data_IF_066215588567
#
_entry.id   IF_066215588567
#
_cell.length_a   1.000
_cell.length_b   1.000
_cell.length_c   1.000
_cell.angle_alpha   90.00
_cell.angle_beta   90.00
_cell.angle_gamma   90.00
#
_symmetry.space_group_name_H-M   'P 1'
#
loop_
_entity.id
_entity.type
_entity.pdbx_description
1 polymer ?
#
# COMPACT_ATOMS: atom_id res chain seq x y z
N UNK A 1 12.90 43.01 11.80
CA UNK A 1 12.46 42.19 10.59
C UNK A 1 13.07 41.10 10.44
N UNK A 2 13.64 40.47 10.85
CA UNK A 2 14.53 38.73 10.87
C UNK A 2 13.00 37.70 11.14
N UNK A 3 12.36 38.41 11.74
CA UNK A 3 11.12 37.16 12.58
C UNK A 3 10.32 37.33 11.20
N UNK A 4 9.72 38.44 10.22
CA UNK A 4 9.16 38.57 9.44
C UNK A 4 10.09 38.06 8.51
N UNK A 5 11.30 38.06 8.00
CA UNK A 5 11.75 37.28 7.19
C UNK A 5 11.63 35.68 6.91
N UNK A 6 12.03 35.28 8.21
CA UNK A 6 11.84 34.53 8.56
C UNK A 6 10.32 33.44 8.32
N UNK A 7 9.20 34.18 8.76
CA UNK A 7 7.83 34.19 8.47
C UNK A 7 7.56 34.10 6.77
N UNK A 8 8.15 34.77 6.20
CA UNK A 8 8.30 34.90 4.79
C UNK A 8 8.44 33.56 3.99
N UNK A 9 9.68 33.13 4.51
CA UNK A 9 10.47 32.12 4.05
C UNK A 9 9.71 30.84 4.38
N UNK A 10 9.25 30.60 5.36
CA UNK A 10 7.83 29.48 5.69
C UNK A 10 6.85 29.98 4.70
N UNK A 11 5.97 30.85 5.02
CA UNK A 11 5.15 31.25 4.40
C UNK A 11 5.40 30.57 2.64
N UNK A 12 6.41 31.04 1.82
CA UNK A 12 6.85 30.60 0.61
C UNK A 12 6.76 29.01 0.43
N UNK A 13 7.89 28.49 1.49
CA UNK A 13 8.04 26.75 1.07
C UNK A 13 6.94 26.04 1.28
N UNK A 14 5.90 27.05 2.27
CA UNK A 14 4.27 25.82 2.67
C UNK A 14 3.59 26.20 1.12
N UNK A 15 3.62 27.44 0.90
CA UNK A 15 3.10 27.92 -0.39
C UNK A 15 2.76 26.84 -1.75
N UNK A 16 4.76 26.16 -1.90
CA UNK A 16 5.21 25.57 -2.57
C UNK A 16 4.81 23.98 -2.18
N UNK A 17 5.01 23.91 -1.05
CA UNK A 17 3.96 22.53 -0.55
C UNK A 17 3.09 22.03 -1.13
N UNK A 18 2.18 23.26 -0.61
CA UNK A 18 0.53 22.99 -1.36
C UNK A 18 0.41 23.07 -2.82
N UNK A 19 1.18 23.59 -3.46
CA UNK A 19 1.28 23.47 -5.22
C UNK A 19 2.14 22.01 -5.41
N UNK A 20 2.64 21.71 -4.92
CA UNK A 20 3.60 20.54 -5.45
C UNK A 20 2.74 19.15 -4.90
N UNK A 21 1.83 19.69 -4.11
CA UNK A 21 1.37 18.07 -3.15
C UNK A 21 -0.25 18.29 -2.77
N UNK A 22 -0.44 19.71 -2.18
CA UNK A 22 -1.55 19.70 -1.18
C UNK A 22 -2.90 19.46 -2.82
N UNK A 23 -2.58 20.19 -3.65
CA UNK A 23 -3.90 20.12 -4.26
C UNK A 23 -4.12 18.86 -5.32
N UNK A 24 -3.33 17.96 -4.93
CA UNK A 24 -3.27 16.27 -5.08
C UNK A 24 -4.30 15.44 -4.30
N UNK A 25 -5.06 16.34 -3.70
CA UNK A 25 -5.89 15.94 -2.42
C UNK A 25 -7.35 16.41 -3.41
N UNK A 26 -7.14 16.77 -4.09
CA UNK A 26 -8.87 17.48 -4.87
C UNK A 26 -9.05 16.70 -5.99
N UNK A 27 -8.15 15.66 -6.23
CA UNK A 27 -8.76 14.60 -7.08
C UNK A 27 -9.78 13.95 -7.26
N UNK A 28 -10.02 13.35 -7.81
CA UNK A 28 -11.73 12.33 -8.33
C UNK A 28 -11.14 11.33 -7.31
N UNK A 29 -12.49 11.02 -6.75
CA UNK A 29 -12.42 9.33 -5.81
C UNK A 29 -11.55 8.33 -6.66
N UNK A 30 -10.38 7.76 -6.25
CA UNK A 30 -10.53 6.45 -6.77
C UNK A 30 -11.04 5.57 -7.14
N UNK A 31 -12.10 5.03 -6.35
CA UNK A 31 -13.19 4.33 -6.63
C UNK A 31 -14.39 4.72 -7.65
N UNK A 32 -14.46 5.89 -8.15
CA UNK A 32 -15.20 6.53 -8.93
C UNK A 32 -14.61 6.16 -10.03
N UNK A 33 -13.30 6.67 -10.16
CA UNK A 33 -12.17 6.37 -11.45
C UNK A 33 -12.12 4.98 -11.84
N UNK A 34 -11.91 4.13 -10.94
CA UNK A 34 -12.46 2.69 -11.32
C UNK A 34 -13.43 1.82 -12.28
N UNK A 35 -14.94 2.82 -11.23
CA UNK A 35 -15.98 2.44 -11.91
C UNK A 35 -16.30 3.22 -13.19
N UNK A 36 -15.89 4.39 -13.70
CA UNK A 36 -15.52 4.90 -14.78
C UNK A 36 -14.95 4.17 -15.81
N UNK A 37 -13.80 4.14 -15.79
CA UNK A 37 -12.57 2.89 -16.55
C UNK A 37 -13.31 2.05 -16.59
N UNK A 38 -13.70 1.04 -15.39
CA UNK A 38 -14.42 -0.65 -16.29
C UNK A 38 -15.67 -0.32 -16.87
N UNK A 39 -16.45 0.90 -16.95
CA UNK A 39 -17.68 1.54 -17.41
C UNK A 39 -17.22 1.32 -19.11
N UNK A 40 -16.37 2.31 -19.27
CA UNK A 40 -15.37 3.05 -20.36
C UNK A 40 -15.24 1.39 -21.15
N UNK A 41 -14.34 0.72 -21.17
CA UNK A 41 -13.73 -0.18 -20.98
C UNK A 41 -14.42 -1.77 -21.38
N UNK A 42 -15.55 -1.64 -20.73
CA UNK A 42 -16.51 -2.98 -20.74
C UNK A 42 -17.95 -2.81 -21.46
N UNK A 43 -18.39 -1.57 -21.79
CA UNK A 43 -19.19 -0.94 -22.46
C UNK A 43 -20.70 -1.33 -21.10
N UNK A 44 -20.67 -1.07 -19.95
CA UNK A 44 -21.08 -1.31 -19.24
C UNK A 44 -21.38 0.22 -18.58
N UNK A 45 -22.41 0.27 -17.75
CA UNK A 45 -22.96 1.66 -16.78
C UNK A 45 -23.74 1.15 -15.54
N UNK A 46 -22.07 0.51 -14.61
CA UNK A 46 -22.58 0.45 -13.52
C UNK A 46 -22.32 1.72 -12.96
N UNK A 47 -23.40 2.36 -11.83
CA UNK A 47 -23.83 3.46 -10.98
C UNK A 47 -22.54 2.94 -9.57
N UNK A 48 -22.89 1.89 -9.22
CA UNK A 48 -22.26 1.78 -7.65
C UNK A 48 -22.06 0.43 -7.66
N UNK A 49 -20.55 -0.16 -7.08
CA UNK A 49 -20.41 -1.53 -7.06
C UNK A 49 -20.91 -1.51 -4.98
N UNK A 50 -21.82 -2.16 -5.00
CA UNK A 50 -22.48 -3.11 -3.36
C UNK A 50 -21.39 -3.96 -2.73
N UNK A 51 -21.44 -4.48 -1.82
CA UNK A 51 -20.65 -5.47 -1.36
C UNK A 51 -21.41 -5.44 -0.11
N UNK A 52 -21.31 -6.96 0.62
CA UNK A 52 -21.80 -6.98 2.15
C UNK A 52 -20.87 -7.56 2.56
N UNK A 53 -20.86 -8.28 3.87
CA UNK A 53 -19.62 -9.04 4.83
C UNK A 53 -19.50 -10.45 4.11
N UNK A 54 -20.03 -10.85 3.51
CA UNK A 54 -19.76 -12.52 2.78
C UNK A 54 -18.52 -11.80 1.49
N UNK A 55 -18.78 -10.87 0.32
CA UNK A 55 -17.88 -10.48 0.14
C UNK A 55 -16.86 -10.31 0.46
N UNK A 56 -16.64 -10.26 1.92
CA UNK A 56 -15.38 -9.34 2.89
C UNK A 56 -14.45 -11.14 3.19
N UNK A 57 -15.74 -11.20 3.15
CA UNK A 57 -14.66 -12.89 3.71
C UNK A 57 -14.46 -13.92 2.51
N UNK A 58 -15.30 -13.57 1.58
CA UNK A 58 -14.90 -13.91 0.40
C UNK A 58 -13.28 -13.28 -0.13
N UNK A 59 -13.05 -11.81 -0.32
CA UNK A 59 -11.92 -11.66 -0.65
C UNK A 59 -11.35 -12.11 0.47
N UNK A 60 -11.09 -12.66 2.04
CA UNK A 60 -10.26 -12.68 3.19
C UNK A 60 -9.91 -13.96 2.43
N UNK A 61 -10.88 -14.92 1.80
CA UNK A 61 -10.42 -16.39 1.83
C UNK A 61 -9.21 -16.36 0.21
N UNK A 62 -9.80 -15.60 -0.75
CA UNK A 62 -8.98 -15.27 -1.88
C UNK A 62 -7.67 -15.16 -1.66
N UNK A 63 -7.39 -13.78 -0.65
CA UNK A 63 -5.96 -13.40 -0.40
C UNK A 63 -5.27 -13.99 0.47
N UNK A 64 -6.11 -15.47 1.50
CA UNK A 64 -4.94 -16.13 2.19
C UNK A 64 -4.88 -17.48 1.31
N UNK A 65 -5.80 -17.89 0.42
CA UNK A 65 -5.02 -18.77 -1.01
C UNK A 65 -3.82 -18.00 -2.00
N UNK A 66 -4.31 -16.58 -2.28
CA UNK A 66 -2.75 -16.22 -2.65
C UNK A 66 -1.67 -16.07 -2.12
N UNK A 67 -1.56 -16.05 -0.80
CA UNK A 67 -0.59 -15.80 0.12
C UNK A 67 0.13 -16.99 -0.09
N UNK A 68 -0.93 -18.33 0.40
CA UNK A 68 -0.27 -19.70 0.77
C UNK A 68 0.44 -19.95 -0.34
N UNK A 69 -0.26 -19.65 -2.06
CA UNK A 69 0.21 -20.15 -3.38
C UNK A 69 1.51 -19.06 -3.52
N UNK A 70 1.79 -17.70 -3.53
CA UNK A 70 2.80 -17.43 -3.61
C UNK A 70 3.99 -17.38 -2.85
N UNK A 71 3.46 -17.36 -1.82
CA UNK A 71 4.96 -18.03 -0.64
C UNK A 71 5.58 -18.63 -0.65
N UNK A 72 5.44 -20.12 -1.48
CA UNK A 72 5.71 -21.51 -2.19
C UNK A 72 7.17 -21.23 -2.99
N UNK A 73 6.64 -19.40 -3.89
CA UNK A 73 7.48 -19.44 -4.96
C UNK A 73 8.42 -17.90 -4.32
N UNK A 74 9.01 -17.78 -3.63
CA UNK A 74 9.56 -16.71 -2.99
C UNK A 74 10.85 -17.26 -2.35
N UNK A 75 11.74 -16.68 -2.50
CA UNK A 75 13.11 -16.82 -1.35
C UNK A 75 12.68 -16.67 -0.19
N UNK A 76 13.97 -17.50 0.77
CA UNK A 76 13.51 -17.37 2.34
C UNK A 76 14.98 -17.56 2.68
N UNK A 77 15.25 -16.70 4.03
CA UNK A 77 16.68 -17.15 4.98
C UNK A 77 16.66 -18.59 5.63
N UNK A 78 17.96 -18.61 6.20
CA UNK A 78 18.04 -19.97 7.32
C UNK A 78 16.92 -19.85 7.98
N UNK A 79 16.03 -18.74 8.25
CA UNK A 79 15.31 -19.27 9.64
C UNK A 79 13.70 -19.21 8.98
N UNK A 80 14.10 -19.48 7.70
CA UNK A 80 12.77 -20.04 6.74
C UNK A 80 11.69 -18.77 6.98
N UNK A 81 12.41 -17.02 6.66
CA UNK A 81 11.32 -16.43 6.91
C UNK A 81 12.02 -15.70 5.20
N UNK A 82 10.37 -14.93 4.67
CA UNK A 82 10.83 -14.43 3.59
C UNK A 82 12.22 -13.18 3.19
N UNK A 83 12.48 -13.48 2.11
CA UNK A 83 13.53 -12.75 1.51
C UNK A 83 13.08 -12.61 0.00
N UNK A 84 13.54 -11.08 0.03
CA UNK A 84 13.35 -10.86 -1.52
C UNK A 84 14.06 -11.38 -2.10
N UNK A 85 14.13 -11.01 -3.33
CA UNK A 85 14.91 -11.86 -4.60
C UNK A 85 16.06 -10.65 -4.55
N UNK A 86 17.24 -11.51 -3.92
CA UNK A 86 18.74 -10.55 -4.04
C UNK A 86 18.62 -9.59 -3.05
N UNK A 87 19.27 -8.34 -3.38
CA UNK A 87 19.75 -7.55 -2.40
C UNK A 87 18.62 -5.92 -2.45
N UNK A 88 18.32 -5.29 -2.29
CA UNK A 88 17.58 -3.89 -1.54
C UNK A 88 17.87 -3.21 -3.19
N UNK A 89 18.96 -3.00 -3.19
CA UNK A 89 19.03 -2.26 -4.83
C UNK A 89 17.87 -3.19 -6.09
N UNK A 90 18.06 -4.05 -6.09
CA UNK A 90 17.49 -4.66 -7.12
C UNK A 90 16.63 -5.16 -7.07
N UNK A 91 15.49 -4.83 -6.12
CA UNK A 91 14.45 -4.64 -5.32
C UNK A 91 13.93 -3.72 -5.77
N UNK A 92 14.46 -2.72 -5.76
CA UNK A 92 13.96 -1.40 -5.64
C UNK A 92 13.87 -0.91 -7.24
N UNK A 93 15.01 -1.60 -8.24
CA UNK A 93 14.72 -1.23 -9.73
C UNK A 93 14.13 -1.99 -9.96
N UNK A 94 13.35 -3.03 -9.76
CA UNK A 94 12.30 -3.62 -10.07
C UNK A 94 10.72 -3.16 -10.54
N UNK A 95 10.47 -2.60 -8.62
CA UNK A 95 9.45 -2.03 -8.74
C UNK A 95 8.67 -1.10 -9.94
N UNK A 96 9.40 -0.73 -10.64
CA UNK A 96 8.86 -0.29 -11.77
C UNK A 96 7.63 -0.70 -12.72
N UNK A 97 8.09 -2.01 -13.13
CA UNK A 97 7.41 -2.77 -14.00
C UNK A 97 6.29 -3.23 -13.23
N UNK A 98 5.60 -3.33 -11.87
CA UNK A 98 4.77 -3.31 -11.41
C UNK A 98 3.57 -2.20 -12.03
N UNK A 99 3.95 -1.23 -12.07
CA UNK A 99 3.12 -0.53 -12.83
C UNK A 99 2.90 -0.16 -14.40
N UNK A 100 3.97 -0.92 -14.74
CA UNK A 100 3.80 -0.94 -16.24
C UNK A 100 3.23 -1.62 -17.10
N UNK A 101 2.83 -2.73 -16.21
CA UNK A 101 1.95 -4.01 -16.33
C UNK A 101 0.13 -3.79 -16.24
N UNK A 102 0.32 -2.66 -15.76
CA UNK A 102 -1.38 -2.38 -14.70
C UNK A 102 -2.84 -1.77 -15.95
N UNK A 103 -2.93 -2.46 -16.50
CA UNK A 103 -3.73 -2.66 -17.56
C UNK A 103 -5.11 -1.76 -17.49
N UNK A 104 -5.02 -0.94 -15.78
CA UNK A 104 -6.05 0.21 -15.06
C UNK A 104 -6.12 1.34 -15.16
N UNK A 105 -6.66 2.42 -15.58
CA UNK A 105 -6.91 3.66 -15.02
C UNK A 105 -5.74 4.17 -15.63
N UNK A 106 -5.15 3.91 -16.60
CA UNK A 106 -4.12 4.51 -17.31
C UNK A 106 -2.70 4.60 -16.81
N UNK A 107 -2.07 3.73 -15.69
CA UNK A 107 -1.40 3.66 -14.94
C UNK A 107 0.04 2.97 -15.37
N UNK A 108 -0.51 1.89 -16.56
CA UNK A 108 0.80 1.71 -17.49
C UNK A 108 1.80 3.03 -18.27
N UNK A 109 0.87 3.98 -18.44
CA UNK A 109 1.13 5.37 -19.62
C UNK A 109 2.66 5.14 -18.51
N UNK A 110 3.62 5.47 -19.31
CA UNK A 110 4.89 5.80 -18.75
C UNK A 110 5.16 7.40 -18.96
N UNK A 111 5.66 7.48 -17.44
CA UNK A 111 5.62 8.78 -16.60
C UNK A 111 7.67 8.83 -16.67
N UNK A 112 8.03 10.40 -16.48
CA UNK A 112 9.53 10.63 -16.16
C UNK A 112 9.53 10.83 -14.95
N UNK A 113 9.51 9.29 -14.17
CA UNK A 113 9.25 9.12 -12.53
C UNK A 113 10.99 8.59 -12.36
N UNK A 114 11.56 9.21 -10.73
CA UNK A 114 12.34 8.87 -10.46
C UNK A 114 12.76 7.96 -9.88
N UNK A 115 13.36 6.71 -10.35
CA UNK A 115 13.66 5.54 -9.69
C UNK A 115 13.60 5.82 -8.24
N UNK A 116 12.95 4.62 -7.06
CA UNK A 116 12.73 4.86 -5.48
C UNK A 116 14.43 4.39 -5.27
N UNK A 117 14.56 5.31 -4.05
CA UNK A 117 15.81 4.92 -3.32
C UNK A 117 15.78 4.66 -1.87
N UNK A 118 16.70 4.19 -1.19
CA UNK A 118 16.77 3.74 0.00
C UNK A 118 17.26 4.85 1.05
N UNK A 119 16.56 5.21 2.01
CA UNK A 119 16.54 5.71 3.05
C UNK A 119 18.01 5.68 3.54
N UNK A 120 18.74 7.34 3.48
CA UNK A 120 20.21 6.61 4.62
C UNK A 120 19.31 6.96 5.69
N UNK A 121 20.26 5.95 6.39
CA UNK A 121 20.40 5.33 8.38
C UNK A 121 18.25 4.73 8.60
N UNK A 122 17.81 4.36 7.52
CA UNK A 122 17.02 3.10 7.37
C UNK A 122 16.72 3.02 8.51
N UNK A 123 17.89 2.33 9.62
CA UNK A 123 17.13 1.84 10.70
C UNK A 123 16.62 2.09 12.24
N UNK A 124 17.06 3.63 12.00
CA UNK A 124 16.52 5.00 12.60
C UNK A 124 14.97 5.27 12.76
N UNK A 125 14.50 5.33 11.56
CA UNK A 125 13.37 5.05 11.02
C UNK A 125 12.32 4.02 11.26
N UNK A 126 13.33 3.03 12.08
CA UNK A 126 12.41 1.66 12.80
C UNK A 126 11.56 2.35 13.60
N UNK A 127 12.40 3.06 14.23
CA UNK A 127 11.96 3.99 15.82
C UNK A 127 10.56 4.77 15.63
N UNK A 128 10.27 5.06 14.32
CA UNK A 128 9.24 6.13 14.39
C UNK A 128 8.24 5.45 13.57
N UNK A 129 8.04 3.88 13.10
CA UNK A 129 7.29 2.91 12.46
C UNK A 129 7.42 3.20 10.77
N UNK A 130 8.24 4.40 10.85
CA UNK A 130 8.14 4.66 8.92
C UNK A 130 8.49 3.52 7.85
N UNK A 131 7.81 2.93 7.07
CA UNK A 131 8.39 2.05 6.24
C UNK A 131 8.99 2.99 4.66
N UNK A 132 8.16 4.34 4.13
CA UNK A 132 8.64 5.04 3.10
C UNK A 132 8.52 5.84 3.04
N UNK A 133 8.92 6.75 2.43
CA UNK A 133 8.60 8.70 2.81
C UNK A 133 8.78 9.22 1.30
N UNK A 134 7.95 10.02 0.39
CA UNK A 134 7.40 10.54 -0.69
C UNK A 134 8.02 11.93 -0.47
N UNK A 135 8.70 12.68 -1.61
CA UNK A 135 9.12 14.20 -1.32
C UNK A 135 8.76 14.57 -2.27
N UNK A 136 7.82 15.30 -2.16
CA UNK A 136 7.05 16.65 -3.00
C UNK A 136 7.98 17.53 -3.52
N UNK A 137 9.43 17.95 -3.20
CA UNK A 137 9.99 19.07 -3.05
C UNK A 137 11.16 18.50 -4.38
N UNK A 138 11.25 16.72 -3.75
CA UNK A 138 12.39 16.09 -5.32
C UNK A 138 11.75 15.07 -5.93
N UNK A 139 10.75 14.90 -5.65
CA UNK A 139 9.50 14.11 -6.39
C UNK A 139 10.02 12.35 -6.27
N UNK A 140 11.01 12.46 -4.85
CA UNK A 140 11.40 11.08 -4.90
C UNK A 140 10.58 10.20 -3.85
N UNK A 141 10.82 8.75 -4.07
CA UNK A 141 9.97 7.97 -3.65
C UNK A 141 11.09 7.18 -2.53
N UNK A 142 11.24 7.43 -1.08
CA UNK A 142 11.83 7.06 -0.44
C UNK A 142 12.17 5.51 0.40
N UNK A 143 12.38 4.58 0.56
CA UNK A 143 12.15 3.45 1.38
C UNK A 143 13.32 2.77 2.51
N UNK A 144 12.06 2.93 3.35
CA UNK A 144 13.26 2.09 4.48
C UNK A 144 13.48 0.53 4.74
N UNK A 145 14.60 0.32 4.42
CA UNK A 145 15.69 -1.03 3.50
C UNK A 145 15.45 -1.52 5.03
N UNK A 146 15.77 -1.27 5.63
CA UNK A 146 15.91 -1.74 7.38
C UNK A 146 14.61 -2.99 7.97
N UNK A 147 13.11 -2.65 6.98
CA UNK A 147 12.21 -3.26 7.40
C UNK A 147 12.09 -4.17 7.18
N UNK A 148 11.49 -5.55 7.61
CA UNK A 148 11.09 -6.52 7.16
C UNK A 148 11.08 -6.56 5.60
N UNK A 149 11.75 -7.84 4.81
CA UNK A 149 12.00 -7.95 3.15
C UNK A 149 10.41 -7.94 2.55
N UNK A 150 9.53 -8.56 3.64
CA UNK A 150 7.89 -8.66 2.95
C UNK A 150 7.26 -7.21 2.91
N UNK A 151 7.72 -6.01 3.27
CA UNK A 151 7.24 -4.84 3.59
C UNK A 151 7.54 -4.02 2.33
N UNK A 152 9.55 -4.34 2.16
CA UNK A 152 9.66 -3.52 0.97
C UNK A 152 9.46 -3.28 -0.57
N UNK A 153 9.12 -4.51 -1.21
CA UNK A 153 8.45 -4.14 -2.72
C UNK A 153 6.75 -3.55 -2.58
N UNK A 154 6.18 -3.74 -1.45
CA UNK A 154 4.79 -2.89 -1.38
C UNK A 154 5.23 -1.27 -0.92
N UNK A 155 6.25 -1.16 -0.28
CA UNK A 155 6.56 0.18 0.86
C UNK A 155 6.81 1.08 -1.08
N UNK A 156 7.84 0.06 -1.70
CA UNK A 156 8.40 0.98 -3.01
C UNK A 156 7.17 0.90 -3.80
N UNK A 157 6.19 0.82 -4.13
CA UNK A 157 5.02 0.93 -5.22
C UNK A 157 4.31 1.20 -4.55
N UNK A 158 3.88 1.82 -2.56
CA UNK A 158 3.16 2.92 -2.31
C UNK A 158 3.95 4.42 -2.58
N UNK A 159 5.27 4.36 -2.11
CA UNK A 159 5.86 5.76 -2.40
C UNK A 159 5.63 6.14 -4.17
N UNK A 160 5.78 5.26 -4.69
CA UNK A 160 5.75 5.36 -6.42
C UNK A 160 4.21 5.97 -6.38
N UNK A 161 3.57 5.03 -5.74
CA UNK A 161 1.95 6.19 -6.18
C UNK A 161 1.81 7.24 -5.50
N UNK A 162 2.63 7.48 -4.58
CA UNK A 162 3.02 9.16 -4.16
C UNK A 162 3.50 10.32 -5.41
N UNK A 163 4.54 9.33 -5.78
CA UNK A 163 5.19 10.46 -6.95
C UNK A 163 4.15 10.27 -8.15
N UNK A 164 3.24 9.70 -8.58
CA UNK A 164 2.15 9.62 -9.53
C UNK A 164 0.36 10.54 -8.87
N UNK A 165 0.60 11.36 -7.73
CA UNK A 165 0.08 12.40 -7.33
C UNK A 165 -0.79 11.89 -6.77
N UNK A 166 -1.06 10.22 -6.37
CA UNK A 166 -2.02 9.50 -5.41
C UNK A 166 -1.69 10.33 -3.89
N UNK A 167 -1.99 11.44 -3.35
CA UNK A 167 -1.97 12.23 -1.95
C UNK A 167 -2.39 11.32 -0.97
N UNK A 168 -3.70 10.24 -0.82
CA UNK A 168 -4.50 9.74 -0.17
C UNK A 168 -3.92 8.52 0.28
N UNK A 169 -3.48 7.88 1.72
CA UNK A 169 -2.68 6.31 1.69
C UNK A 169 -3.73 5.70 1.71
N UNK A 170 -4.96 5.58 1.61
CA UNK A 170 -5.48 4.53 1.02
C UNK A 170 -5.62 4.26 -0.54
N UNK A 171 -5.14 5.52 -1.73
CA UNK A 171 -5.08 5.44 -3.00
C UNK A 171 -3.62 4.93 -3.20
N UNK A 172 -2.97 5.48 -2.62
CA UNK A 172 -1.42 4.83 -2.39
C UNK A 172 -1.64 3.44 -2.30
N UNK A 173 -2.02 2.59 -0.91
CA UNK A 173 -1.64 1.65 -0.81
C UNK A 173 -2.68 0.52 -1.30
N UNK A 174 -3.76 0.87 -2.40
CA UNK A 174 -4.56 -0.02 -2.98
C UNK A 174 -3.87 0.22 -4.48
N UNK A 175 -3.34 0.77 -4.65
CA UNK A 175 -2.21 1.33 -6.26
C UNK A 175 -1.23 0.56 -5.99
N UNK A 176 -0.63 0.29 -4.60
CA UNK A 176 0.48 -0.54 -4.43
C UNK A 176 0.33 -2.18 -4.78
N UNK A 177 -1.42 -1.96 -3.91
CA UNK A 177 -1.39 -3.73 -4.17
C UNK A 177 -1.91 -4.15 -5.09
N UNK A 178 -2.53 -3.50 -6.20
CA UNK A 178 -2.51 -3.17 -7.75
C UNK A 178 -1.23 -3.78 -8.76
N UNK A 179 0.14 -2.77 -8.54
CA UNK A 179 1.34 -3.19 -8.96
C UNK A 179 2.09 -4.10 -8.66
N UNK A 180 1.71 -4.43 -7.49
CA UNK A 180 2.47 -5.58 -6.78
C UNK A 180 1.95 -7.14 -7.42
N UNK A 181 0.63 -7.11 -7.57
CA UNK A 181 0.14 -8.43 -8.46
C UNK A 181 0.35 -8.61 -9.88
N UNK A 182 0.66 -7.23 -10.39
CA UNK A 182 0.95 -6.97 -11.59
C UNK A 182 2.38 -7.32 -11.85
N UNK A 183 3.01 -7.28 -11.05
CA UNK A 183 4.51 -7.26 -11.21
C UNK A 183 4.76 -8.91 -11.39
N UNK A 184 5.26 -9.01 -12.45
CA UNK A 184 6.43 -10.42 -12.62
C UNK A 184 6.91 -11.10 -11.69
N UNK A 185 7.66 -10.89 -10.77
CA UNK A 185 8.23 -11.55 -9.84
C UNK A 185 7.28 -11.38 -8.25
N UNK A 186 7.39 -12.99 -7.84
CA UNK A 186 6.91 -13.53 -6.75
C UNK A 186 7.15 -12.79 -5.47
N UNK A 187 8.00 -12.05 -5.13
CA UNK A 187 8.20 -11.26 -4.14
C UNK A 187 7.79 -10.00 -3.64
N UNK A 188 7.41 -9.68 -5.26
CA UNK A 188 6.43 -8.17 -5.20
C UNK A 188 4.61 -8.87 -4.71
N UNK A 189 4.36 -10.09 -5.35
CA UNK A 189 3.15 -10.24 -5.84
C UNK A 189 3.01 -10.80 -3.84
N UNK A 190 3.66 -11.54 -3.53
CA UNK A 190 3.21 -11.89 -1.96
C UNK A 190 3.74 -10.22 -1.14
N UNK A 191 4.29 -9.41 -1.68
CA UNK A 191 4.67 -8.34 -0.65
C UNK A 191 2.89 -8.00 -0.64
N UNK A 192 2.16 -7.74 -2.19
CA UNK A 192 0.91 -7.01 -2.13
C UNK A 192 -0.33 -7.93 -1.69
N UNK A 193 0.27 -9.12 -1.62
CA UNK A 193 -0.97 -9.62 -1.09
C UNK A 193 -1.14 -9.97 0.49
N UNK A 194 -0.19 -10.07 0.99
CA UNK A 194 0.02 -10.23 2.73
C UNK A 194 -0.13 -8.72 2.88
N UNK A 195 0.19 -7.53 2.69
CA UNK A 195 -0.02 -6.56 3.22
C UNK A 195 -2.22 -6.15 2.57
N UNK A 196 -2.34 -6.63 1.93
CA UNK A 196 -4.23 -6.45 1.70
C UNK A 196 -4.72 -7.65 2.72
N UNK A 197 -4.00 -8.59 2.88
CA UNK A 197 -4.77 -9.89 3.87
C UNK A 197 -4.40 -9.22 5.22
N UNK A 198 -3.38 -8.01 5.57
CA UNK A 198 -3.68 -7.60 6.68
C UNK A 198 -4.51 -6.01 6.44
N UNK A 199 -5.00 -5.53 5.85
CA UNK A 199 -5.85 -4.52 5.82
C UNK A 199 -7.55 -5.49 6.30
N UNK A 200 -7.78 -6.14 5.22
CA UNK A 200 -8.99 -7.36 5.25
C UNK A 200 -9.23 -7.83 6.64
N UNK A 201 -8.07 -8.30 7.06
CA UNK A 201 -8.15 -9.34 8.80
C UNK A 201 -8.40 -8.15 9.33
N UNK A 202 -7.80 -6.69 9.55
CA UNK A 202 -8.30 -5.43 10.11
C UNK A 202 -9.68 -5.14 10.29
N UNK A 203 -10.16 -5.46 9.03
CA UNK A 203 -11.93 -4.76 8.22
C UNK A 203 -12.75 -6.16 8.98
N UNK A 204 -12.48 -7.22 8.75
CA UNK A 204 -13.40 -8.58 9.32
C UNK A 204 -13.04 -8.65 10.71
N UNK A 205 -12.22 -8.55 11.75
CA UNK A 205 -12.16 -8.25 13.32
C UNK A 205 -13.02 -7.69 13.88
N UNK A 206 -13.42 -6.35 13.05
CA UNK A 206 -14.12 -5.46 13.76
C UNK A 206 -15.73 -6.01 13.70
N UNK A 207 -15.81 -7.38 12.33
CA UNK A 207 -17.26 -7.51 11.84
C UNK A 207 -17.43 -8.61 12.74
N UNK A 208 -16.38 -9.86 12.46
CA UNK A 208 -16.95 -11.19 13.08
C UNK A 208 -15.54 -11.93 13.51
N UNK A 209 -15.56 -11.83 14.44
CA UNK A 209 -13.76 -11.92 14.87
C UNK A 209 -13.92 -13.76 14.88
N UNK A 210 -15.02 -14.11 15.48
CA UNK A 210 -15.12 -16.02 15.28
C UNK A 210 -14.47 -16.42 14.30
N UNK A 211 -15.46 -16.04 12.63
CA UNK A 211 -14.87 -16.14 11.42
C UNK A 211 -13.63 -15.99 10.86
N UNK A 212 -12.94 -14.91 11.59
CA UNK A 212 -11.48 -14.14 11.27
C UNK A 212 -10.74 -15.26 11.92
N UNK A 213 -10.90 -15.92 13.09
CA UNK A 213 -10.10 -17.06 13.79
C UNK A 213 -10.18 -18.03 13.22
N UNK A 214 -11.45 -18.67 12.95
CA UNK A 214 -11.89 -19.81 11.86
C UNK A 214 -10.69 -19.69 10.33
N UNK A 215 -10.88 -18.52 9.62
CA UNK A 215 -10.27 -18.47 8.42
C UNK A 215 -8.44 -18.21 8.25
N UNK A 216 -8.49 -18.22 9.62
CA UNK A 216 -6.70 -17.60 10.30
C UNK A 216 -5.57 -19.14 10.00
N UNK A 217 -6.76 -19.85 10.38
CA UNK A 217 -6.30 -21.28 10.87
C UNK A 217 -6.01 -22.10 9.42
N UNK A 218 -6.53 -21.51 8.14
CA UNK A 218 -5.91 -21.85 6.92
C UNK A 218 -4.96 -21.47 5.95
N UNK A 219 -4.49 -20.30 7.22
CA UNK A 219 -2.95 -19.62 6.72
C UNK A 219 -1.40 -20.77 6.57
N UNK A 220 -1.15 -20.90 5.98
CA UNK A 220 -0.34 -21.88 5.77
C UNK A 220 1.18 -21.42 6.68
N UNK A 221 2.20 -22.16 7.52
CA UNK A 221 2.88 -22.34 8.67
C UNK A 221 3.95 -21.09 8.14
N UNK A 222 4.28 -21.01 6.89
CA UNK A 222 5.45 -20.10 6.77
C UNK A 222 4.63 -18.96 6.41
N UNK A 223 3.33 -18.18 5.88
CA UNK A 223 2.79 -17.49 6.15
C UNK A 223 2.79 -16.85 7.49
N UNK A 224 2.25 -17.82 8.56
CA UNK A 224 2.29 -17.45 9.51
C UNK A 224 3.63 -16.87 10.70
N UNK A 225 4.39 -17.52 9.98
CA UNK A 225 5.89 -17.12 10.46
C UNK A 225 6.25 -16.08 9.74
N UNK A 226 6.40 -15.48 8.49
CA UNK A 226 6.87 -13.87 8.33
C UNK A 226 5.64 -13.23 8.78
N UNK A 227 4.36 -13.63 9.01
CA UNK A 227 3.59 -12.66 10.36
C UNK A 227 4.33 -12.14 11.17
N UNK A 228 4.46 -13.38 12.09
CA UNK A 228 5.15 -13.04 12.95
C UNK A 228 6.66 -12.55 13.67
N UNK A 229 7.16 -13.14 12.15
CA UNK A 229 8.83 -12.45 12.26
C UNK A 229 8.54 -10.88 12.23
N UNK A 230 7.43 -10.32 11.36
CA UNK A 230 7.35 -9.24 11.32
C UNK A 230 7.01 -8.44 12.34
N UNK A 231 5.22 -9.05 12.92
CA UNK A 231 5.44 -8.77 14.22
C UNK A 231 6.55 -8.56 15.54
N UNK A 232 7.37 -9.55 15.57
CA UNK A 232 8.36 -9.56 16.35
C UNK A 232 9.54 -8.51 16.39
N UNK A 233 9.75 -7.88 14.83
CA UNK A 233 10.43 -6.77 14.77
C UNK A 233 9.99 -5.46 14.83
N UNK A 234 8.48 -5.30 14.68
CA UNK A 234 8.06 -4.32 14.94
C UNK A 234 8.21 -3.86 16.42
N UNK A 235 7.66 -4.88 17.40
CA UNK A 235 7.75 -4.83 19.00
C UNK A 235 8.65 -4.38 19.36
N UNK A 236 10.40 -4.82 19.09
CA UNK A 236 11.72 -4.10 19.12
C UNK A 236 11.78 -2.74 18.94
N UNK A 237 10.40 -1.69 18.35
CA UNK A 237 10.65 -0.34 17.88
C UNK A 237 9.74 -0.14 18.61
N UNK A 238 9.01 -0.40 18.94
CA UNK A 238 7.43 0.26 20.10
C UNK A 238 8.12 1.11 20.69
N UNK A 239 7.25 2.74 21.11
CA UNK A 239 7.55 2.98 22.00
C UNK A 239 7.29 4.72 21.78
N UNK A 240 7.55 5.90 22.82
CA UNK A 240 7.06 7.04 22.44
C UNK A 240 7.52 7.62 21.21
N UNK A 241 8.56 7.75 20.84
CA UNK A 241 8.82 8.03 19.45
C UNK A 241 7.63 7.85 18.52
N UNK A 242 7.72 6.32 18.44
CA UNK A 242 6.58 5.88 17.07
C UNK A 242 5.18 6.62 17.66
N UNK A 243 4.74 6.68 18.82
CA UNK A 243 3.47 6.96 19.06
C UNK A 243 3.42 8.32 18.85
N UNK A 244 4.70 9.87 19.15
CA UNK A 244 4.09 10.53 18.74
C UNK A 244 4.49 10.85 17.23
N UNK A 245 5.52 9.93 16.27
CA UNK A 245 5.23 10.48 14.70
C UNK A 245 3.72 9.75 14.31
N UNK A 246 2.85 8.77 15.12
CA UNK A 246 1.87 8.30 14.18
C UNK A 246 0.52 9.60 15.18
N UNK A 247 1.31 10.76 15.68
CA UNK A 247 -0.23 11.12 15.81
C UNK A 247 0.56 12.57 15.19
N UNK A 248 1.43 12.65 15.07
CA UNK A 248 1.97 13.69 13.53
C UNK A 248 1.51 13.96 12.63
N UNK A 249 1.58 12.21 12.08
CA UNK A 249 1.16 11.98 10.62
C UNK A 249 -0.46 12.02 11.09
N UNK A 250 -1.16 11.36 12.05
CA UNK A 250 -2.41 11.24 12.07
C UNK A 250 -2.54 13.24 11.83
N UNK A 251 -2.17 14.24 12.47
CA UNK A 251 -2.51 15.67 12.44
C UNK A 251 -2.29 15.93 11.33
N UNK A 252 -1.16 15.88 10.48
CA UNK A 252 -1.22 16.14 9.20
C UNK A 252 -2.33 15.98 7.68
N UNK A 253 -2.48 14.10 8.02
CA UNK A 253 -4.13 14.06 6.96
C UNK A 253 -4.96 14.46 7.36
N UNK A 254 -5.21 15.25 8.84
CA UNK A 254 -6.42 15.46 9.28
C UNK A 254 -6.33 17.63 8.76
N UNK A 255 -5.14 18.02 8.94
CA UNK A 255 -5.35 19.42 8.37
C UNK A 255 -5.11 19.47 6.11
N UNK A 256 -4.85 18.08 5.97
CA UNK A 256 -5.13 18.06 4.69
C UNK A 256 -6.60 17.70 3.98
N UNK A 257 -7.50 17.88 5.26
CA UNK A 257 -8.69 17.26 4.63
C UNK A 257 -9.26 16.06 4.64
N UNK A 258 -8.02 15.18 5.42
CA UNK A 258 -8.54 13.49 5.50
C UNK A 258 -8.99 13.68 6.71
N UNK A 259 -10.76 13.52 7.12
CA UNK A 259 -10.89 13.42 7.80
C UNK A 259 -10.62 12.64 8.98
N UNK A 260 -10.39 11.00 8.81
CA UNK A 260 -10.47 10.61 9.59
C UNK A 260 -9.14 9.66 10.19
N UNK A 261 -8.05 10.94 9.66
CA UNK A 261 -6.61 10.72 9.74
C UNK A 261 -6.10 9.03 9.01
N UNK A 262 -4.86 8.73 10.19
CA UNK A 262 -5.13 6.95 9.92
C UNK A 262 -5.80 6.17 9.89
N UNK A 263 -6.98 6.78 10.56
CA UNK A 263 -7.94 5.57 10.86
C UNK A 263 -8.81 5.08 9.50
N UNK A 264 -8.49 5.74 8.34
CA UNK A 264 -9.20 5.28 7.38
C UNK A 264 -8.64 4.04 6.51
N UNK A 265 -7.73 3.15 7.09
CA UNK A 265 -7.89 2.23 6.58
C UNK A 265 -9.07 1.41 6.55
N UNK A 266 -10.52 1.73 6.33
CA UNK A 266 -11.62 1.30 5.95
C UNK A 266 -11.58 1.24 4.74
N UNK A 267 -10.87 2.56 4.09
CA UNK A 267 -11.02 2.87 2.32
C UNK A 267 -10.38 1.82 1.85
N UNK A 268 -9.43 1.83 2.13
CA UNK A 268 -8.43 0.64 1.18
C UNK A 268 -9.16 -0.46 1.27
N UNK A 269 -10.14 -1.50 1.98
CA UNK A 269 -11.08 -2.62 1.54
C UNK A 269 -11.64 -2.43 0.89
N UNK A 270 -12.54 -0.83 1.02
CA UNK A 270 -13.60 -0.66 0.00
C UNK A 270 -13.05 -0.14 -1.30
N UNK A 271 -12.16 0.05 -1.81
CA UNK A 271 -11.08 0.07 -3.13
C UNK A 271 -10.95 -2.01 -3.64
N UNK A 272 -10.43 -2.67 -2.10
CA UNK A 272 -10.18 -3.89 -2.66
C UNK A 272 -11.44 -4.22 -3.01
N UNK A 273 -12.85 -4.46 -2.29
CA UNK A 273 -13.89 -4.70 -2.77
C UNK A 273 -14.54 -4.43 -3.86
N UNK A 274 -14.48 -3.33 -4.08
CA UNK A 274 -14.84 -2.29 -5.58
C UNK A 274 -14.18 -3.15 -6.58
N UNK A 275 -12.88 -3.03 -6.44
CA UNK A 275 -11.87 -4.23 -7.65
C UNK A 275 -11.80 -5.17 -7.61
N UNK A 276 -12.35 -6.48 -6.41
CA UNK A 276 -12.65 -7.41 -6.68
C UNK A 276 -13.66 -7.77 -7.30
N UNK A 277 -14.79 -7.13 -6.72
CA UNK A 277 -16.28 -7.18 -7.53
C UNK A 277 -16.50 -6.84 -9.24
N UNK A 278 -15.29 -5.97 -9.50
CA UNK A 278 -15.13 -5.69 -10.76
C UNK A 278 -14.68 -6.63 -11.51
N UNK A 279 -13.30 -7.15 -11.66
CA UNK A 279 -12.42 -8.05 -11.80
C UNK A 279 -11.85 -9.37 -11.34
N UNK A 280 -12.20 -9.44 -10.37
CA UNK A 280 -12.30 -10.35 -9.43
C UNK A 280 -13.09 -11.50 -9.90
N UNK A 281 -14.98 -11.53 -9.53
CA UNK A 281 -15.39 -12.26 -9.50
C UNK A 281 -15.59 -12.93 -10.92
N UNK A 282 -15.23 -12.43 -12.33
CA UNK A 282 -15.44 -12.91 -13.29
C UNK A 282 -14.10 -13.75 -13.60
N UNK A 283 -13.01 -13.40 -12.60
CA UNK A 283 -11.56 -14.40 -13.02
C UNK A 283 -11.91 -15.75 -12.42
N UNK A 284 -12.74 -16.03 -12.08
CA UNK A 284 -13.01 -17.43 -11.49
C UNK A 284 -13.59 -18.25 -12.49
N UNK A 285 -14.03 -17.71 -13.13
CA UNK A 285 -14.83 -19.00 -14.32
C UNK A 285 -13.82 -18.69 -15.91
N UNK A 286 -12.63 -18.17 -16.05
CA UNK A 286 -11.39 -18.30 -16.63
C UNK A 286 -10.12 -18.98 -16.09
N UNK A 287 -9.94 -20.15 -15.50
CA UNK A 287 -9.11 -21.59 -15.33
C UNK A 287 -8.74 -22.01 -16.75
N UNK A 288 -7.43 -21.50 -16.91
CA UNK A 288 -6.96 -22.22 -18.10
C UNK A 288 -5.91 -23.00 -17.65
#
# INVERSE_FOLDING_TARGET
NFILNLISIIGIIYFIFVVLWGINYNRMDLKDSLIEYYNKTNNMAIKKVEYNEEDLIELYKFLIKKCNETRKKVSEDKYKVMKCNSNYKYTLSRAESGYLNVNILDLDKKGIYAKAKPIFNSKLLCYTGITGIYSPFTGEANVNISSPDIYIPFTTLHEMAHQRGYASEDEANFLAYIACINNKDFDFQYSGYILALKYVSSALAKIDIEKLYELNSTISDNVMRDLEYSRKFWSKYEGQVNKLSDNMNNTYLKVNGVKEGTMSYGKVVNLLLTYYALYGKWYSFFEW
#
